data_IF_834322574713
#
_entry.id   IF_834322574713
#
_cell.length_a   1.000
_cell.length_b   1.000
_cell.length_c   1.000
_cell.angle_alpha   90.00
_cell.angle_beta   90.00
_cell.angle_gamma   90.00
#
_symmetry.space_group_name_H-M   'P 1'
#
loop_
_entity.id
_entity.type
_entity.pdbx_description
1 polymer ?
#
# COMPACT_ATOMS: atom_id res chain seq x y z
N UNK A 1 -5.22 22.61 6.37
CA UNK A 1 -4.52 22.16 7.13
C UNK A 1 -5.34 21.20 8.27
N UNK A 2 -5.75 22.11 9.04
CA UNK A 2 -6.24 22.14 10.69
C UNK A 2 -7.96 21.32 10.38
N UNK A 3 -8.87 21.13 8.96
CA UNK A 3 -9.65 20.69 8.99
C UNK A 3 -9.60 19.08 8.51
N UNK A 4 -8.23 18.65 7.82
CA UNK A 4 -7.64 17.16 7.62
C UNK A 4 -7.61 16.08 8.92
N UNK A 5 -6.61 17.41 9.82
CA UNK A 5 -6.37 16.63 10.73
C UNK A 5 -7.58 16.48 11.76
N UNK A 6 -8.54 17.70 11.87
CA UNK A 6 -9.62 17.10 12.67
C UNK A 6 -10.58 15.81 11.59
N UNK A 7 -10.79 15.50 10.85
CA UNK A 7 -11.26 14.63 9.71
C UNK A 7 -10.78 12.98 10.29
N UNK A 8 -9.14 13.68 10.19
CA UNK A 8 -8.39 12.04 10.53
C UNK A 8 -8.49 11.91 12.10
N UNK A 9 -8.78 12.82 12.86
CA UNK A 9 -9.12 12.18 14.17
C UNK A 9 -10.47 11.76 14.43
N UNK A 10 -11.26 12.43 13.75
CA UNK A 10 -12.77 11.75 14.16
C UNK A 10 -12.71 10.14 13.21
N UNK A 11 -12.10 10.05 12.39
CA UNK A 11 -11.87 8.88 11.77
C UNK A 11 -10.90 7.90 12.37
N UNK A 12 -10.03 8.20 13.04
CA UNK A 12 -9.10 7.38 13.38
C UNK A 12 -9.16 6.09 14.02
N UNK A 13 -10.65 5.70 14.75
CA UNK A 13 -10.56 4.11 15.00
C UNK A 13 -11.46 3.62 13.52
N UNK A 14 -11.84 4.11 12.87
CA UNK A 14 -12.19 3.41 11.11
C UNK A 14 -11.30 2.98 10.52
N UNK A 15 -10.29 3.93 10.53
CA UNK A 15 -9.28 4.11 9.36
C UNK A 15 -8.44 2.69 10.48
N UNK A 16 -8.44 2.54 11.68
CA UNK A 16 -7.62 1.27 11.67
C UNK A 16 -8.55 0.27 11.95
N UNK A 17 -9.45 0.08 12.02
CA UNK A 17 -10.49 -1.34 11.97
C UNK A 17 -10.80 -1.83 10.51
N UNK A 18 -10.45 -0.68 9.61
CA UNK A 18 -9.97 -1.13 8.29
C UNK A 18 -8.69 -1.81 7.97
N UNK A 19 -7.76 -1.20 8.42
CA UNK A 19 -6.43 -2.00 8.50
C UNK A 19 -6.39 -3.15 8.94
N UNK A 20 -7.21 -3.56 10.53
CA UNK A 20 -6.92 -4.34 11.22
C UNK A 20 -7.45 -5.77 10.19
N UNK A 21 -9.07 -5.45 9.56
CA UNK A 21 -9.38 -6.23 8.19
C UNK A 21 -8.44 -6.88 7.29
N UNK A 22 -7.86 -5.57 6.52
CA UNK A 22 -7.28 -5.63 5.58
C UNK A 22 -5.76 -7.09 5.93
N UNK A 23 -5.23 -6.56 7.02
CA UNK A 23 -4.24 -7.34 7.93
C UNK A 23 -5.02 -8.98 8.16
N UNK A 24 -6.26 -9.07 8.22
CA UNK A 24 -6.65 -10.04 8.60
C UNK A 24 -6.83 -11.38 6.98
N UNK A 25 -6.31 -10.81 5.98
CA UNK A 25 -6.23 -11.16 4.52
C UNK A 25 -5.03 -12.28 4.39
N UNK A 26 -5.00 -13.04 4.36
CA UNK A 26 -3.75 -14.19 4.39
C UNK A 26 -3.34 -13.73 2.57
N UNK A 27 -3.02 -13.04 2.05
CA UNK A 27 -2.33 -12.83 0.94
C UNK A 27 -0.94 -13.07 0.49
N UNK A 28 -0.94 -13.78 1.01
CA UNK A 28 0.88 -14.62 1.20
C UNK A 28 0.63 -15.50 -1.02
N UNK A 29 1.29 -14.15 -1.48
CA UNK A 29 1.58 -14.25 -2.80
C UNK A 29 2.27 -15.88 -3.31
N UNK A 30 3.08 -16.02 -2.18
CA UNK A 30 4.38 -17.47 -2.67
C UNK A 30 4.09 -18.83 -2.76
N UNK A 31 2.35 -18.89 -1.81
CA UNK A 31 1.69 -19.80 -1.62
C UNK A 31 0.25 -20.33 -2.97
N UNK A 32 0.35 -20.97 -3.47
CA UNK A 32 -1.14 -21.38 -4.26
C UNK A 32 -2.29 -21.68 -3.26
N UNK A 33 -1.70 -22.36 -2.03
CA UNK A 33 -2.87 -22.35 -1.29
C UNK A 33 -3.95 -21.24 -0.76
N UNK A 34 -3.08 -19.98 -0.80
CA UNK A 34 -3.65 -18.44 -0.13
C UNK A 34 -3.80 -17.56 -1.86
N UNK A 35 -4.19 -18.39 -2.94
CA UNK A 35 -4.36 -17.84 -3.91
C UNK A 35 -5.77 -16.84 -4.07
N UNK A 36 -6.80 -17.62 -3.31
CA UNK A 36 -7.92 -16.94 -3.17
C UNK A 36 -7.82 -15.76 -2.69
N UNK A 37 -6.97 -16.07 -1.11
CA UNK A 37 -6.67 -14.56 -0.27
C UNK A 37 -6.25 -13.44 -0.97
N UNK A 38 -5.43 -13.77 -1.50
CA UNK A 38 -4.39 -12.92 -2.78
C UNK A 38 -6.00 -12.06 -3.69
N UNK A 39 -6.62 -12.28 -4.43
CA UNK A 39 -7.63 -11.92 -4.79
C UNK A 39 -8.72 -10.92 -4.14
N UNK A 40 -9.10 -11.57 -3.40
CA UNK A 40 -9.81 -10.91 -2.02
C UNK A 40 -9.21 -9.66 -0.95
N UNK A 41 -7.56 -9.70 -1.43
CA UNK A 41 -7.23 -8.31 -0.78
C UNK A 41 -7.41 -7.35 -1.94
N UNK A 42 -7.60 -8.09 -3.29
CA UNK A 42 -7.76 -6.73 -4.13
C UNK A 42 -8.65 -6.15 -4.54
N UNK A 43 -9.83 -7.22 -4.18
CA UNK A 43 -11.22 -6.62 -4.05
C UNK A 43 -11.23 -5.85 -2.73
N UNK A 44 -10.73 -6.11 -1.55
CA UNK A 44 -10.81 -5.09 -0.58
C UNK A 44 -9.76 -3.69 -0.91
N UNK A 45 -8.82 -3.66 -1.38
CA UNK A 45 -8.43 -2.22 -1.91
C UNK A 45 -8.92 -1.49 -2.39
N UNK A 46 -9.60 -2.19 -3.83
CA UNK A 46 -10.55 -1.51 -4.69
C UNK A 46 -11.46 -0.85 -3.62
N UNK A 47 -12.29 -1.38 -2.89
CA UNK A 47 -13.51 -1.18 -2.56
C UNK A 47 -13.06 -0.28 -1.35
N UNK A 48 -11.85 0.23 -0.54
CA UNK A 48 -11.86 0.97 0.49
C UNK A 48 -11.27 2.14 -0.46
N UNK A 49 -10.29 2.25 -1.71
CA UNK A 49 -10.25 3.16 -2.83
C UNK A 49 -11.08 3.72 -2.82
N UNK A 50 -12.57 3.15 -3.47
CA UNK A 50 -14.14 3.40 -3.49
C UNK A 50 -14.17 4.25 -3.00
N UNK A 51 -14.58 3.57 -1.28
CA UNK A 51 -14.88 5.00 -0.35
C UNK A 51 -14.15 5.95 0.29
N UNK A 52 -13.31 5.58 -0.11
CA UNK A 52 -12.09 7.42 0.02
C UNK A 52 -12.15 7.77 -1.23
N UNK A 53 -13.11 8.13 -2.39
CA UNK A 53 -13.70 8.50 -3.16
C UNK A 53 -12.40 9.10 -4.34
N UNK A 54 -11.52 7.82 -4.66
CA UNK A 54 -11.42 7.84 -5.89
C UNK A 54 -11.97 7.08 -7.33
N UNK A 55 -11.44 7.60 -8.27
CA UNK A 55 -12.27 7.33 -9.32
C UNK A 55 -11.54 6.13 -10.15
N UNK A 56 -12.45 5.96 -11.46
CA UNK A 56 -11.67 5.25 -12.26
C UNK A 56 -10.98 3.79 -11.86
N UNK A 57 -11.52 3.33 -10.98
CA UNK A 57 -10.98 1.72 -10.23
C UNK A 57 -11.41 0.87 -11.17
N UNK A 58 -10.23 0.04 -10.97
CA UNK A 58 -9.65 -1.55 -11.83
C UNK A 58 -9.36 -2.21 -11.53
N UNK A 59 -9.86 -3.33 -11.07
CA UNK A 59 -8.65 -4.53 -10.78
C UNK A 59 -8.20 -4.96 -12.36
N UNK A 60 -6.78 -4.74 -12.25
CA UNK A 60 -6.35 -4.92 -13.88
C UNK A 60 -5.61 -6.09 -14.17
N UNK A 61 -6.06 -7.17 -14.79
CA UNK A 61 -5.75 -8.61 -14.43
C UNK A 61 -4.06 -8.80 -15.60
N UNK A 62 -3.09 -9.50 -14.63
CA UNK A 62 -2.19 -9.52 -15.35
C UNK A 62 -2.01 -11.36 -15.74
N UNK A 63 -0.75 -11.84 -15.92
CA UNK A 63 -0.92 -13.43 -15.86
C UNK A 63 -0.60 -14.16 -14.86
N UNK A 64 -0.47 -13.67 -13.95
CA UNK A 64 0.16 -13.57 -12.27
C UNK A 64 -1.81 -13.25 -11.16
N UNK A 65 -1.13 -12.48 -10.62
CA UNK A 65 -1.59 -11.52 -9.40
C UNK A 65 -2.09 -9.94 -10.28
N UNK A 66 -3.80 -9.87 -9.70
CA UNK A 66 -4.01 -8.76 -10.66
C UNK A 66 -3.42 -7.06 -9.53
N UNK A 67 -2.99 -5.98 -10.71
CA UNK A 67 -2.83 -4.82 -9.67
C UNK A 67 -4.29 -4.20 -9.99
N UNK A 68 -4.54 -3.26 -8.68
CA UNK A 68 -5.07 -2.31 -8.63
C UNK A 68 -4.91 -1.19 -8.57
N UNK A 69 -5.96 -0.60 -9.56
CA UNK A 69 -5.53 1.11 -10.48
C UNK A 69 -6.87 1.83 -9.64
N UNK A 70 -6.50 2.97 -9.35
CA UNK A 70 -7.37 4.02 -9.13
C UNK A 70 -6.81 4.97 -9.23
N UNK A 71 -7.29 6.04 -9.74
CA UNK A 71 -7.22 7.61 -9.43
C UNK A 71 -8.30 8.92 -9.13
N UNK A 72 -7.64 10.22 -9.01
CA UNK A 72 -8.55 11.27 -8.45
C UNK A 72 -7.50 12.55 -9.08
N UNK A 73 -8.20 13.14 -10.81
CA UNK A 73 -7.97 13.99 -11.18
C UNK A 73 -8.43 15.03 -11.18
N UNK A 74 -8.11 16.08 -10.12
CA UNK A 74 -8.87 17.50 -10.04
C UNK A 74 -8.44 18.46 -11.16
N UNK A 75 -7.65 18.41 -11.75
CA UNK A 75 -7.09 19.24 -12.93
C UNK A 75 -5.92 18.91 -13.72
N UNK A 76 -6.27 18.90 -14.56
CA UNK A 76 -5.22 17.80 -15.72
C UNK A 76 -3.85 19.06 -15.97
N UNK A 77 -3.62 20.30 -15.55
CA UNK A 77 -2.63 21.16 -15.58
C UNK A 77 -2.12 20.52 -13.88
N UNK A 78 -2.18 20.60 -13.10
CA UNK A 78 -1.82 20.45 -11.96
C UNK A 78 -0.74 18.71 -11.88
N UNK A 79 0.15 18.81 -11.40
CA UNK A 79 1.15 17.69 -11.17
C UNK A 79 0.56 16.63 -10.75
N UNK A 80 1.25 14.90 -11.34
CA UNK A 80 0.22 14.12 -10.50
C UNK A 80 1.00 13.08 -9.96
N UNK A 81 0.90 12.59 -8.87
CA UNK A 81 1.63 12.12 -7.96
C UNK A 81 1.39 10.04 -8.40
N UNK A 82 1.86 9.43 -8.83
CA UNK A 82 1.47 8.04 -8.76
C UNK A 82 2.01 7.07 -7.48
N UNK A 83 1.17 6.80 -6.38
CA UNK A 83 1.64 6.16 -5.55
C UNK A 83 2.11 4.30 -5.65
N UNK A 84 2.66 3.72 -5.29
CA UNK A 84 2.57 2.62 -5.47
C UNK A 84 2.67 1.89 -4.24
N UNK A 85 2.37 0.84 -4.46
CA UNK A 85 2.51 -0.10 -3.27
C UNK A 85 2.35 -1.53 -3.10
N UNK A 86 1.92 -3.05 -2.31
CA UNK A 86 1.91 -4.11 -3.18
C UNK A 86 0.66 -4.38 -1.93
N UNK A 87 -0.15 -5.06 -1.94
CA UNK A 87 -1.30 -5.75 -1.23
C UNK A 87 -0.72 -7.15 -0.84
N UNK A 88 0.14 -7.96 -1.58
CA UNK A 88 0.81 -9.27 -1.08
C UNK A 88 1.69 -9.02 0.08
N UNK A 89 1.90 -10.35 0.51
CA UNK A 89 2.99 -10.57 1.73
C UNK A 89 3.80 -11.70 1.96
N UNK A 90 4.38 -11.78 2.32
CA UNK A 90 5.87 -12.53 2.71
C UNK A 90 4.99 -14.21 3.43
N UNK A 91 5.25 -15.47 3.32
CA UNK A 91 4.76 -16.41 4.27
C UNK A 91 5.64 -16.09 5.46
N UNK A 92 4.49 -16.43 6.64
CA UNK A 92 4.76 -16.16 8.21
C UNK A 92 5.84 -16.96 9.01
N UNK A 93 6.58 -18.15 7.97
CA UNK A 93 7.28 -19.04 9.21
C UNK A 93 8.33 -18.17 9.61
N UNK A 94 9.12 -18.89 10.58
CA UNK A 94 8.53 -19.83 11.06
C UNK A 94 7.74 -19.77 12.49
N UNK A 95 5.88 -20.16 12.52
CA UNK A 95 5.35 -19.99 13.13
C UNK A 95 5.28 -19.77 14.74
N UNK A 96 6.13 -20.44 15.24
CA UNK A 96 6.78 -20.79 16.44
C UNK A 96 7.38 -18.95 17.35
N UNK A 97 7.84 -18.04 16.16
CA UNK A 97 8.51 -16.80 16.58
C UNK A 97 7.30 -16.09 16.60
N UNK A 98 6.69 -16.05 16.62
CA UNK A 98 5.29 -15.09 16.35
C UNK A 98 4.77 -14.88 17.97
N UNK A 99 4.48 -13.92 18.60
CA UNK A 99 4.01 -13.85 19.81
C UNK A 99 2.62 -13.73 19.97
N UNK A 100 1.91 -13.56 18.80
CA UNK A 100 0.43 -13.64 17.94
C UNK A 100 0.48 -14.00 17.00
N UNK A 101 -0.65 -14.83 16.79
CA UNK A 101 -0.98 -15.47 15.11
C UNK A 101 -0.52 -13.87 14.36
N UNK A 102 0.00 -14.79 12.67
CA UNK A 102 0.52 -13.51 12.12
C UNK A 102 -0.99 -12.37 11.41
N UNK A 103 -1.88 -13.74 11.29
CA UNK A 103 -3.08 -12.57 10.82
C UNK A 103 -4.07 -12.51 12.06
N UNK A 104 -3.48 -12.37 12.75
CA UNK A 104 -4.69 -12.12 14.17
C UNK A 104 -3.93 -10.41 14.39
N UNK A 105 -4.61 -9.74 13.74
CA UNK A 105 -4.02 -7.98 14.47
C UNK A 105 -3.62 -7.81 15.37
N UNK A 106 -2.70 -7.58 16.47
CA UNK A 106 -2.90 -7.09 17.62
C UNK A 106 -2.55 -5.92 18.16
N UNK A 107 -3.53 -4.76 18.85
CA UNK A 107 -2.71 -3.88 18.86
C UNK A 107 -2.19 -3.53 20.60
N UNK A 108 -1.21 -3.26 20.66
CA UNK A 108 -0.52 -3.25 22.47
C UNK A 108 0.73 -2.32 22.38
N UNK A 109 0.66 -1.59 22.95
CA UNK A 109 1.45 -0.45 23.67
C UNK A 109 1.70 0.73 22.83
N UNK A 110 0.26 1.43 21.62
CA UNK A 110 0.86 1.81 20.75
C UNK A 110 0.94 1.21 19.79
N UNK A 111 1.04 0.22 18.86
CA UNK A 111 1.88 -0.48 18.25
C UNK A 111 1.18 -1.86 17.68
N UNK A 112 0.78 -1.63 15.84
CA UNK A 112 -0.04 -2.95 16.05
C UNK A 112 0.68 -3.91 15.20
N UNK A 113 0.60 -4.97 15.49
CA UNK A 113 1.68 -6.38 15.46
C UNK A 113 0.27 -7.14 14.59
N UNK A 114 1.53 -7.49 12.92
CA UNK A 114 0.91 -8.80 12.32
C UNK A 114 1.39 -8.74 11.38
N UNK A 115 1.62 -9.44 10.45
CA UNK A 115 1.74 -10.26 8.69
C UNK A 115 1.03 -8.87 7.93
N UNK A 116 2.08 -8.28 7.40
CA UNK A 116 1.44 -7.29 6.82
C UNK A 116 1.62 -5.76 7.33
N UNK A 117 1.91 -5.40 8.69
CA UNK A 117 1.46 -4.62 9.62
C UNK A 117 2.35 -2.86 8.66
N UNK A 118 3.89 -3.47 8.34
CA UNK A 118 4.79 -2.71 7.92
C UNK A 118 4.74 -2.77 6.08
N UNK A 119 5.15 -3.81 6.21
CA UNK A 119 5.53 -4.42 4.72
C UNK A 119 3.96 -5.16 4.05
N UNK A 120 3.51 -4.47 2.85
CA UNK A 120 3.35 -2.59 2.54
C UNK A 120 1.98 -2.13 3.60
N UNK A 121 0.83 -3.62 3.14
CA UNK A 121 -0.36 -2.85 3.70
C UNK A 121 -0.72 -2.04 4.62
N UNK A 122 0.11 -1.47 6.28
CA UNK A 122 0.07 -0.91 6.39
C UNK A 122 0.87 0.33 5.58
N UNK A 123 1.65 0.25 5.03
CA UNK A 123 2.29 1.70 4.71
C UNK A 123 1.28 2.29 3.02
N UNK A 124 0.90 1.55 2.05
CA UNK A 124 0.04 1.95 1.13
C UNK A 124 -1.04 2.27 1.88
N UNK A 125 -1.72 1.62 2.99
CA UNK A 125 -3.22 2.19 3.51
C UNK A 125 -3.14 3.51 3.83
N UNK A 126 -1.61 3.86 4.26
CA UNK A 126 -2.05 5.32 5.09
C UNK A 126 -2.23 6.28 3.68
N UNK A 127 -1.39 6.04 2.95
CA UNK A 127 -1.78 6.73 1.74
C UNK A 127 -3.24 7.04 1.23
N UNK A 128 -3.88 5.75 0.96
CA UNK A 128 -4.94 5.85 0.85
C UNK A 128 -6.04 6.41 1.76
N UNK A 129 -5.88 6.47 3.33
CA UNK A 129 -6.18 7.62 3.79
C UNK A 129 -6.19 8.62 4.46
N UNK A 130 -4.69 8.83 3.69
CA UNK A 130 -4.58 10.64 3.49
C UNK A 130 -5.29 11.63 2.31
N UNK A 131 -5.05 10.00 1.51
CA UNK A 131 -5.73 11.16 -0.04
C UNK A 131 -7.17 11.05 0.32
N UNK A 132 -7.99 9.66 1.09
CA UNK A 132 -9.65 10.06 1.33
C UNK A 132 -10.11 11.11 2.19
N UNK A 133 -8.72 11.63 3.15
CA UNK A 133 -8.85 12.81 4.36
C UNK A 133 -9.12 13.99 3.33
N UNK A 134 -8.05 14.26 2.36
CA UNK A 134 -7.70 15.61 1.72
C UNK A 134 -9.03 15.59 0.86
N UNK A 135 -10.05 13.92 0.18
CA UNK A 135 -10.62 14.53 -0.82
C UNK A 135 -12.32 14.92 -0.23
N UNK A 136 -12.20 14.63 0.74
CA UNK A 136 -13.34 14.28 1.68
C UNK A 136 -13.23 16.19 2.17
N UNK A 137 -11.99 16.96 2.67
CA UNK A 137 -12.35 18.18 2.93
C UNK A 137 -11.86 19.18 1.65
N UNK A 138 -12.15 18.71 0.13
CA UNK A 138 -11.75 19.83 -0.91
C UNK A 138 -10.06 19.92 -0.80
N UNK A 139 -9.59 19.44 -0.72
CA UNK A 139 -8.29 19.90 0.14
C UNK A 139 -6.86 19.31 -0.77
N UNK A 140 -7.26 18.25 -1.62
CA UNK A 140 -6.59 17.44 -2.45
C UNK A 140 -5.33 18.22 -3.51
N UNK A 141 -4.21 18.69 -3.05
CA UNK A 141 -3.62 19.80 -3.70
C UNK A 141 -2.80 19.53 -5.03
N UNK A 142 -3.03 18.29 -5.95
CA UNK A 142 -2.56 17.16 -7.00
C UNK A 142 -3.40 16.23 -6.95
N UNK A 143 -3.27 15.68 -8.63
CA UNK A 143 -3.59 14.65 -9.32
C UNK A 143 -2.85 13.61 -8.46
N UNK A 144 -4.05 12.53 -8.05
CA UNK A 144 -2.90 11.19 -7.60
C UNK A 144 -3.77 10.26 -8.48
N UNK A 145 -2.82 9.32 -8.58
CA UNK A 145 -2.90 8.08 -8.72
C UNK A 145 -2.46 7.01 -7.98
N UNK A 146 -3.34 5.51 -8.02
CA UNK A 146 -2.87 4.79 -6.97
C UNK A 146 -1.99 3.41 -8.43
N UNK A 147 -1.25 2.57 -7.89
CA UNK A 147 -0.74 1.36 -8.51
C UNK A 147 -0.38 0.42 -7.53
N UNK A 148 -1.25 -0.26 -7.12
CA UNK A 148 -1.39 -1.13 -6.23
C UNK A 148 -1.12 -2.74 -6.46
N UNK A 149 0.20 -3.69 -6.44
CA UNK A 149 -0.08 -4.89 -6.88
C UNK A 149 -0.16 -6.14 -5.93
N UNK A 150 0.38 -7.22 -6.23
CA UNK A 150 -0.11 -8.25 -5.60
C UNK A 150 0.96 -9.53 -5.85
N UNK A 151 2.37 -8.68 -6.10
CA UNK A 151 3.53 -10.15 -6.62
C UNK A 151 4.84 -9.08 -6.28
N UNK A 152 4.83 -8.18 -4.97
CA UNK A 152 6.08 -7.84 -5.05
C UNK A 152 6.85 -8.87 -4.27
N UNK A 153 6.37 -9.86 -3.30
CA UNK A 153 6.90 -10.74 -2.58
C UNK A 153 7.36 -12.17 -3.17
N UNK A 154 7.18 -11.87 -4.32
CA UNK A 154 7.63 -13.05 -5.41
C UNK A 154 8.26 -12.90 -6.62
N UNK A 155 9.01 -11.12 -6.67
CA UNK A 155 9.45 -10.66 -7.60
C UNK A 155 9.00 -9.62 -8.50
N UNK A 156 7.59 -9.53 -8.55
CA UNK A 156 6.73 -8.80 -9.31
C UNK A 156 7.30 -9.01 -11.14
N UNK A 157 7.01 -10.60 -11.22
CA UNK A 157 7.30 -10.90 -12.87
C UNK A 157 6.42 -10.43 -13.69
N UNK A 158 5.15 -10.01 -13.56
CA UNK A 158 3.95 -9.62 -14.46
C UNK A 158 3.86 -8.09 -14.44
N UNK A 159 4.72 -7.06 -13.45
CA UNK A 159 4.56 -5.80 -13.16
C UNK A 159 5.49 -4.85 -14.27
N UNK A 160 6.30 -5.18 -14.82
CA UNK A 160 7.16 -4.88 -16.06
C UNK A 160 5.96 -4.41 -17.34
N UNK A 161 5.52 -5.73 -17.97
CA UNK A 161 4.50 -5.41 -18.83
C UNK A 161 3.64 -5.10 -18.57
N UNK A 162 3.01 -5.35 -17.31
CA UNK A 162 1.52 -4.03 -16.88
C UNK A 162 1.52 -3.02 -17.30
N UNK A 163 3.26 -2.21 -16.90
CA UNK A 163 3.39 -0.89 -16.92
C UNK A 163 3.62 -0.48 -18.12
N UNK A 164 4.44 -1.42 -18.93
CA UNK A 164 4.58 -1.04 -20.76
C UNK A 164 3.34 -0.69 -21.34
N UNK A 165 2.20 -2.06 -21.01
CA UNK A 165 0.96 -1.49 -21.88
C UNK A 165 0.40 -0.53 -21.27
N UNK A 166 0.46 0.04 -19.97
CA UNK A 166 -0.22 1.05 -19.46
C UNK A 166 0.07 2.21 -19.33
N UNK A 167 1.54 2.56 -19.82
CA UNK A 167 1.93 4.05 -19.67
C UNK A 167 1.51 5.19 -19.30
N UNK A 168 0.70 5.52 -20.55
CA UNK A 168 -0.29 6.48 -20.61
C UNK A 168 -1.14 6.78 -19.72
N UNK A 169 -1.94 5.63 -19.24
CA UNK A 169 -3.07 5.59 -17.84
C UNK A 169 -1.79 5.78 -16.88
N UNK A 170 -0.45 5.36 -16.72
CA UNK A 170 0.20 5.32 -15.36
C UNK A 170 1.24 7.00 -15.29
N UNK A 171 1.10 7.52 -16.42
CA UNK A 171 1.80 8.93 -16.29
C UNK A 171 2.07 9.55 -15.51
N UNK A 172 3.07 9.93 -14.78
CA UNK A 172 2.74 10.89 -13.50
C UNK A 172 4.21 11.57 -13.43
N UNK A 173 4.15 12.72 -12.68
CA UNK A 173 5.19 13.47 -12.45
C UNK A 173 6.36 13.16 -11.55
N UNK A 174 5.40 12.32 -10.33
CA UNK A 174 6.35 11.85 -8.93
C UNK A 174 5.76 10.13 -9.00
N UNK A 175 6.78 10.03 -8.42
CA UNK A 175 6.12 8.27 -7.75
C UNK A 175 6.61 8.65 -6.71
N UNK A 176 5.87 7.96 -5.88
CA UNK A 176 6.07 8.11 -4.19
C UNK A 176 6.05 6.25 -3.90
N UNK A 177 6.78 6.01 -3.66
CA UNK A 177 6.88 4.91 -2.55
C UNK A 177 6.96 4.91 -1.36
N UNK A 178 6.81 3.93 -0.21
CA UNK A 178 6.87 4.35 0.95
C UNK A 178 7.07 2.62 1.69
N UNK A 179 7.58 1.71 0.65
CA UNK A 179 8.35 0.33 0.95
C UNK A 179 9.32 0.52 1.69
N UNK A 180 8.83 1.59 2.86
CA UNK A 180 10.44 1.67 3.72
C UNK A 180 10.70 1.66 4.97
N UNK A 181 11.60 1.43 5.41
CA UNK A 181 12.22 1.00 7.18
C UNK A 181 12.38 2.66 7.61
N UNK A 182 11.85 3.28 8.79
CA UNK A 182 11.86 4.57 9.38
C UNK A 182 13.12 4.64 9.97
N UNK A 183 13.73 5.77 10.09
CA UNK A 183 14.83 5.96 10.63
C UNK A 183 14.63 5.91 12.40
N UNK A 184 13.64 6.68 12.89
CA UNK A 184 13.22 6.70 14.10
C UNK A 184 11.55 6.60 14.24
N UNK A 185 10.92 6.57 15.49
CA UNK A 185 9.54 6.69 15.31
C UNK A 185 9.09 8.30 15.14
N UNK A 186 10.21 9.15 15.86
CA UNK A 186 9.99 10.67 15.95
C UNK A 186 10.42 11.57 14.57
N UNK A 187 11.38 10.55 13.78
CA UNK A 187 12.05 11.22 12.56
C UNK A 187 11.73 10.94 11.17
N UNK A 188 10.66 11.15 10.71
CA UNK A 188 10.38 11.11 9.39
C UNK A 188 11.25 11.24 8.52
N UNK A 189 11.31 10.92 7.54
CA UNK A 189 12.67 10.38 7.17
C UNK A 189 11.89 10.48 5.06
N UNK A 190 12.55 11.00 4.41
CA UNK A 190 12.46 10.68 2.50
C UNK A 190 13.62 10.10 2.00
N UNK A 191 13.68 8.80 1.53
CA UNK A 191 14.63 8.08 1.13
C UNK A 191 14.76 8.65 -0.30
N UNK A 192 16.10 9.13 -0.86
CA UNK A 192 15.40 9.54 -2.23
C UNK A 192 16.57 8.77 -3.53
N UNK A 193 16.81 7.58 -2.80
CA UNK A 193 17.69 6.38 -3.52
C UNK A 193 17.64 5.11 -2.95
N UNK A 194 17.98 3.89 -3.85
CA UNK A 194 17.90 2.46 -3.31
C UNK A 194 18.79 2.47 -2.29
N UNK A 195 18.95 2.31 -1.21
CA UNK A 195 19.80 1.68 0.02
C UNK A 195 20.21 0.45 0.05
N UNK A 196 19.57 -0.32 -0.53
CA UNK A 196 19.34 -2.04 -0.38
C UNK A 196 21.12 -2.71 -1.01
N UNK A 197 21.51 -2.09 -2.06
CA UNK A 197 22.71 -2.24 -2.88
C UNK A 197 23.89 -1.34 -1.97
N UNK A 198 23.82 -0.91 -1.58
CA UNK A 198 25.18 -0.34 -0.98
C UNK A 198 25.67 -1.08 0.94
N UNK A 199 24.79 -1.62 0.80
CA UNK A 199 25.00 -2.46 2.40
C UNK A 199 25.25 -3.95 2.07
N UNK A 200 24.92 -4.20 1.19
CA UNK A 200 25.23 -5.94 0.89
C UNK A 200 26.74 -6.01 0.21
N UNK A 201 27.50 -4.91 -0.08
CA UNK A 201 28.71 -4.84 -0.35
C UNK A 201 29.66 -4.65 0.83
N UNK A 202 28.93 -4.16 1.63
CA UNK A 202 29.93 -3.72 3.01
C UNK A 202 30.32 -5.26 4.00
N UNK A 203 29.36 -6.21 3.77
CA UNK A 203 29.59 -6.93 4.44
C UNK A 203 30.11 -8.06 3.42
N UNK A 204 30.74 -8.24 2.35
CA UNK A 204 31.40 -9.27 1.73
C UNK A 204 32.82 -8.79 1.33
N UNK A 205 33.35 -8.01 2.35
CA UNK A 205 35.19 -7.68 2.14
C UNK A 205 35.41 -7.82 3.80
#
# INVERSE_FOLDING_TARGET
MEKIIAYQKQNEKRYLDELVELLKIKSVSADPAFKEEVFKAADFVKDRMTDAGLENIEICPTPGYPVVYGDKIIDPSKPTVLIYGHYDVQPPDPLDLWTSPPFEPVVKDGKLYARGASDDKGQFYLHVKAVESMIKNDALPCNVKFMIEGEEEVGSEHLEGFIETNKDKLAADVVLVSDTSIFANDVPTITTGPVSYTHLRAHET
#
